data_IF_274391190784
#
_entry.id   IF_274391190784
#
_cell.length_a   1.000
_cell.length_b   1.000
_cell.length_c   1.000
_cell.angle_alpha   90.00
_cell.angle_beta   90.00
_cell.angle_gamma   90.00
#
_symmetry.space_group_name_H-M   'P 1'
#
loop_
_entity.id
_entity.type
_entity.pdbx_description
1 polymer ?
#
# COMPACT_ATOMS: atom_id res chain seq x y z
N UNK A 1 5.03 2.74 -17.76
CA UNK A 1 6.12 1.37 -17.78
C UNK A 1 5.69 0.34 -18.59
N UNK A 2 6.07 -0.85 -18.98
CA UNK A 2 6.18 -2.04 -19.75
C UNK A 2 5.95 -2.75 -19.01
N UNK A 3 5.14 -3.95 -19.44
CA UNK A 3 4.82 -4.95 -18.82
C UNK A 3 5.49 -5.67 -18.90
N UNK A 4 7.23 -5.83 -18.79
CA UNK A 4 8.45 -6.22 -18.86
C UNK A 4 8.95 -5.80 -17.56
N UNK A 5 8.98 -4.22 -17.52
CA UNK A 5 9.89 -4.10 -16.16
C UNK A 5 8.35 -4.06 -14.96
N UNK A 6 7.57 -4.31 -15.25
CA UNK A 6 6.51 -4.08 -14.29
C UNK A 6 6.56 -5.98 -13.64
N UNK A 7 6.39 -6.76 -14.51
CA UNK A 7 6.78 -7.94 -14.34
C UNK A 7 8.55 -8.55 -13.55
N UNK A 8 9.62 -7.71 -14.15
CA UNK A 8 10.64 -8.10 -13.06
C UNK A 8 10.87 -7.14 -11.49
N UNK A 9 9.64 -6.05 -11.69
CA UNK A 9 9.79 -5.61 -10.21
C UNK A 9 8.80 -6.08 -9.23
N UNK A 10 7.54 -7.45 -9.86
CA UNK A 10 7.05 -7.83 -9.04
C UNK A 10 7.92 -8.92 -8.60
N UNK A 11 8.52 -9.89 -9.28
CA UNK A 11 9.71 -10.70 -9.08
C UNK A 11 9.97 -10.23 -8.02
N UNK A 12 11.00 -9.16 -8.08
CA UNK A 12 11.48 -8.50 -6.64
C UNK A 12 10.93 -8.25 -5.23
N UNK A 13 9.45 -8.03 -5.95
CA UNK A 13 8.66 -7.66 -4.42
C UNK A 13 8.33 -8.67 -4.04
N UNK A 14 7.86 -10.17 -4.71
CA UNK A 14 7.64 -11.66 -4.42
C UNK A 14 9.21 -11.99 -3.54
N UNK A 15 10.05 -11.76 -3.85
CA UNK A 15 11.55 -12.41 -3.08
C UNK A 15 11.48 -11.28 -1.81
N UNK A 16 10.99 -10.41 -2.02
CA UNK A 16 10.76 -9.71 -0.41
C UNK A 16 11.69 -8.40 -0.63
N UNK A 17 11.87 -7.96 -1.69
CA UNK A 17 13.08 -6.65 -1.87
C UNK A 17 12.06 -5.47 -1.77
N UNK A 18 12.79 -4.72 -0.27
CA UNK A 18 12.26 -3.50 0.05
C UNK A 18 11.83 -2.33 -0.50
N UNK A 19 12.71 -2.17 -1.40
CA UNK A 19 12.90 -1.24 -2.16
C UNK A 19 12.17 -0.99 -3.24
N UNK A 20 11.68 -2.36 -3.77
CA UNK A 20 10.97 -2.53 -4.89
C UNK A 20 9.17 -2.49 -4.46
N UNK A 21 9.26 -2.99 -2.89
CA UNK A 21 8.07 -3.11 -2.39
C UNK A 21 7.78 -1.10 -2.02
N UNK A 22 8.50 -0.80 -1.82
CA UNK A 22 7.95 0.65 -1.38
C UNK A 22 7.48 1.29 -2.51
N UNK A 23 8.38 0.90 -4.25
CA UNK A 23 8.27 1.45 -5.12
C UNK A 23 6.56 1.04 -5.80
N UNK A 24 6.57 -0.36 -5.10
CA UNK A 24 4.95 -0.63 -5.71
C UNK A 24 4.13 0.16 -5.34
N UNK A 25 4.22 0.48 -3.62
CA UNK A 25 3.28 0.95 -2.64
C UNK A 25 2.93 2.46 -3.75
N UNK A 26 4.01 3.12 -4.11
CA UNK A 26 3.75 4.17 -4.54
C UNK A 26 3.33 4.27 -5.80
N UNK A 27 3.55 3.09 -6.62
CA UNK A 27 2.75 3.17 -8.04
C UNK A 27 0.93 2.77 -7.53
N UNK A 28 1.14 2.20 -6.64
CA UNK A 28 -0.30 1.50 -5.86
C UNK A 28 -1.18 2.62 -5.49
N UNK A 29 -0.64 4.37 -5.04
CA UNK A 29 -1.95 5.51 -5.12
C UNK A 29 -2.17 6.14 -6.61
N UNK A 30 -1.75 5.45 -7.38
CA UNK A 30 -2.17 5.74 -9.25
C UNK A 30 -3.64 5.32 -9.12
N UNK A 31 -4.45 6.63 -9.71
CA UNK A 31 -5.94 6.69 -9.85
C UNK A 31 -6.47 5.66 -11.08
N UNK A 32 -5.46 5.11 -11.87
CA UNK A 32 -5.25 4.49 -13.20
C UNK A 32 -5.46 3.14 -13.18
N UNK A 33 -5.70 2.23 -14.27
CA UNK A 33 -5.63 0.73 -14.18
C UNK A 33 -4.28 0.03 -13.67
N UNK A 34 -3.20 0.69 -13.97
CA UNK A 34 -2.14 0.48 -13.27
C UNK A 34 -2.25 0.63 -11.87
N UNK A 35 -2.20 1.92 -11.21
CA UNK A 35 -2.57 1.49 -9.81
C UNK A 35 -3.41 0.61 -9.47
N UNK A 36 -4.56 0.32 -9.65
CA UNK A 36 -5.07 -0.59 -9.30
C UNK A 36 -5.00 -1.61 -9.45
N UNK A 37 -4.31 -2.22 -10.65
CA UNK A 37 -3.59 -3.72 -10.52
C UNK A 37 -2.88 -4.08 -9.44
N UNK A 38 -1.92 -3.19 -9.33
CA UNK A 38 -0.64 -3.35 -8.17
C UNK A 38 -0.83 -3.05 -6.77
N UNK A 39 -2.00 -1.86 -6.57
CA UNK A 39 -2.66 -2.57 -5.55
C UNK A 39 -3.14 -3.64 -5.07
N UNK A 40 -4.20 -4.56 -6.01
CA UNK A 40 -4.61 -5.86 -6.07
C UNK A 40 -3.59 -6.77 -5.62
N UNK A 41 -2.24 -6.70 -6.50
CA UNK A 41 -0.99 -7.31 -6.44
C UNK A 41 -0.27 -7.11 -4.70
N UNK A 42 -0.15 -6.25 -4.03
CA UNK A 42 0.14 -6.08 -2.90
C UNK A 42 -0.70 -6.90 -1.97
N UNK A 43 -1.99 -6.23 -2.43
CA UNK A 43 -3.26 -6.83 -0.86
C UNK A 43 -3.10 -8.41 -1.33
N UNK A 44 -2.78 -9.09 -2.61
CA UNK A 44 -2.68 -10.46 -2.36
C UNK A 44 -0.94 -11.18 -1.84
N UNK A 45 -0.56 -10.28 -1.94
CA UNK A 45 0.81 -10.82 -1.20
C UNK A 45 0.30 -10.77 0.14
N UNK A 46 -0.12 -9.84 0.83
CA UNK A 46 -0.60 -9.37 2.22
C UNK A 46 -1.06 -10.21 3.22
N UNK A 47 -2.37 -10.71 2.19
CA UNK A 47 -3.23 -11.89 2.60
C UNK A 47 -3.39 -12.96 2.33
N UNK A 48 -2.23 -13.17 1.74
CA UNK A 48 -1.37 -14.76 1.72
C UNK A 48 -2.04 -15.31 0.76
N UNK A 49 -3.02 -14.96 -0.46
CA UNK A 49 -3.64 -15.76 -1.28
C UNK A 49 -2.78 -15.20 -2.70
N UNK A 50 -1.44 -14.86 -2.84
CA UNK A 50 -0.45 -14.44 -3.58
C UNK A 50 1.31 -15.22 -2.65
N UNK A 51 1.14 -16.13 -2.81
CA UNK A 51 3.01 -16.45 -2.42
C UNK A 51 3.94 -15.13 -2.09
N UNK A 52 4.71 -15.28 -1.72
CA UNK A 52 5.75 -14.49 -1.49
C UNK A 52 7.27 -14.54 -0.12
N UNK A 53 8.11 -13.92 -0.26
CA UNK A 53 8.97 -14.23 0.96
C UNK A 53 8.40 -13.92 2.64
N UNK A 54 8.90 -14.94 3.38
CA UNK A 54 8.59 -14.87 4.86
C UNK A 54 8.61 -13.26 5.55
N UNK A 55 7.25 -12.98 5.88
CA UNK A 55 6.98 -11.83 6.83
C UNK A 55 6.76 -10.48 5.64
N UNK A 56 6.61 -11.11 4.37
CA UNK A 56 5.97 -10.48 3.37
C UNK A 56 5.17 -9.22 3.35
N UNK A 57 4.24 -9.74 4.25
CA UNK A 57 2.93 -8.91 4.55
C UNK A 57 3.24 -7.86 5.60
N UNK A 58 3.96 -8.28 6.52
CA UNK A 58 4.72 -7.19 7.25
C UNK A 58 5.16 -6.06 6.30
N UNK A 59 6.56 -6.23 5.54
CA UNK A 59 6.51 -5.74 4.65
C UNK A 59 5.83 -4.85 3.82
N UNK A 60 4.76 -4.77 3.23
CA UNK A 60 4.05 -4.49 2.73
C UNK A 60 2.77 -3.39 3.90
N UNK A 61 2.37 -4.14 4.77
CA UNK A 61 1.66 -2.89 5.37
C UNK A 61 2.91 -1.89 6.08
N UNK A 62 3.71 -2.11 6.36
CA UNK A 62 4.69 -1.15 7.50
C UNK A 62 4.77 0.07 6.35
N UNK A 63 4.69 -0.79 5.07
CA UNK A 63 5.22 0.33 2.93
C UNK A 63 4.13 1.70 3.73
N UNK A 64 3.06 1.01 3.78
CA UNK A 64 1.90 1.44 3.21
C UNK A 64 1.21 2.47 4.42
N UNK A 65 1.94 2.17 5.85
CA UNK A 65 1.75 3.24 6.87
C UNK A 65 2.93 3.83 6.63
N UNK A 66 3.36 4.17 6.05
CA UNK A 66 4.74 5.06 5.77
C UNK A 66 4.14 6.36 4.99
N UNK A 67 3.66 5.35 3.92
CA UNK A 67 2.73 6.89 2.87
C UNK A 67 1.55 6.88 3.40
N UNK A 68 0.88 6.56 4.54
CA UNK A 68 -0.35 6.63 5.10
C UNK A 68 0.00 8.50 6.11
N UNK A 69 1.14 8.02 6.83
CA UNK A 69 2.30 8.99 7.49
C UNK A 69 2.57 10.33 6.93
N UNK A 70 3.02 10.09 5.60
CA UNK A 70 3.62 10.91 4.64
C UNK A 70 2.20 11.73 4.14
N UNK A 71 1.22 11.35 3.98
CA UNK A 71 -0.07 11.42 3.14
C UNK A 71 -0.60 12.52 4.07
N UNK A 72 -0.99 12.58 5.26
CA UNK A 72 -1.45 13.03 6.69
C UNK A 72 -0.17 14.40 7.33
N UNK A 73 1.14 14.44 7.04
CA UNK A 73 1.85 15.22 7.55
C UNK A 73 1.18 16.57 6.79
N UNK A 74 1.47 17.75 7.30
CA UNK A 74 0.80 18.74 7.21
C UNK A 74 1.24 19.64 5.41
N UNK A 75 2.36 19.08 4.79
CA UNK A 75 3.11 19.62 4.12
C UNK A 75 1.74 18.96 2.48
N UNK A 76 1.59 17.69 2.61
CA UNK A 76 1.01 17.42 2.43
C UNK A 76 -0.32 16.69 1.83
N UNK A 77 -1.04 17.45 3.41
CA UNK A 77 -2.37 17.54 3.84
C UNK A 77 -3.64 17.70 2.79
N UNK A 78 -3.42 18.56 1.63
CA UNK A 78 -4.20 19.06 0.78
C UNK A 78 -3.90 18.53 -0.55
N UNK A 79 -3.21 17.88 -0.91
CA UNK A 79 -2.82 16.08 -1.73
C UNK A 79 -3.60 15.51 -2.41
N UNK A 80 -4.82 16.10 -3.13
CA UNK A 80 -6.35 15.55 -3.37
C UNK A 80 -5.80 14.02 -3.78
N UNK A 81 -4.81 14.06 -4.68
CA UNK A 81 -4.09 12.82 -5.93
C UNK A 81 -4.36 11.65 -4.82
N UNK A 82 -4.04 11.61 -3.37
CA UNK A 82 -3.78 10.48 -2.96
C UNK A 82 -5.17 10.01 -2.05
N UNK A 83 -6.44 10.03 -3.12
CA UNK A 83 -7.30 9.74 -2.58
C UNK A 83 -7.54 8.66 -2.09
N UNK A 84 -6.94 7.48 -2.59
CA UNK A 84 -6.67 6.13 -1.74
C UNK A 84 -5.85 5.56 -0.13
N UNK A 85 -5.63 6.64 0.36
CA UNK A 85 -5.17 7.01 1.77
C UNK A 85 -6.00 7.70 2.48
N UNK A 86 -7.12 8.17 1.74
CA UNK A 86 -8.38 8.99 2.81
C UNK A 86 -9.70 8.38 2.13
N UNK A 87 -9.94 7.39 1.32
CA UNK A 87 -11.01 6.73 0.85
C UNK A 87 -11.25 5.17 1.25
N UNK A 88 -12.00 4.35 1.09
CA UNK A 88 -12.01 2.48 1.24
C UNK A 88 -10.97 1.95 0.30
N UNK A 89 -10.26 1.82 0.69
CA UNK A 89 -8.91 1.13 -0.20
C UNK A 89 -8.35 0.25 0.46
N UNK A 90 -7.41 -0.75 -0.31
CA UNK A 90 -6.67 -2.05 0.19
C UNK A 90 -5.61 -1.19 1.04
N UNK A 91 -4.64 -0.38 0.19
CA UNK A 91 -3.79 0.75 0.60
C UNK A 91 -4.13 0.99 2.16
N UNK A 92 -5.36 1.44 1.93
CA UNK A 92 -5.57 2.45 3.65
C UNK A 92 -5.90 1.35 4.55
N UNK A 93 -6.58 -0.52 4.11
CA UNK A 93 -6.26 -1.09 5.24
C UNK A 93 -5.43 -1.97 5.50
N UNK A 94 -4.11 -1.64 4.66
CA UNK A 94 -3.46 -2.46 4.66
C UNK A 94 -2.33 -1.40 5.82
N UNK A 95 -2.37 -0.31 5.61
CA UNK A 95 -1.42 0.82 6.33
C UNK A 95 -2.32 0.86 8.36
N UNK A 96 -3.57 0.69 8.24
CA UNK A 96 -4.17 0.43 9.34
C UNK A 96 -3.87 -0.75 10.18
N UNK A 97 -3.69 -2.08 9.58
CA UNK A 97 -3.01 -2.94 9.94
C UNK A 97 -1.77 -2.75 10.56
N UNK A 98 -1.17 -2.37 10.12
CA UNK A 98 0.49 -2.17 10.62
C UNK A 98 0.66 -1.51 12.00
N UNK A 99 -0.23 -0.41 12.19
CA UNK A 99 0.17 0.48 12.87
C UNK A 99 -0.22 -0.15 14.41
N UNK A 100 -0.06 -0.35 15.62
CA UNK A 100 -0.07 -0.83 17.06
C UNK A 100 -1.38 0.56 17.77
N UNK A 101 -0.92 1.66 17.77
CA UNK A 101 -2.08 2.98 17.84
C UNK A 101 -3.46 2.74 17.45
N UNK A 102 -4.30 2.03 18.82
CA UNK A 102 -5.55 1.75 18.63
C UNK A 102 -6.27 3.51 18.15
N UNK A 103 -5.65 4.92 18.43
CA UNK A 103 -6.01 5.81 18.11
C UNK A 103 -6.36 5.84 16.74
N UNK A 104 -4.90 5.61 15.92
CA UNK A 104 -4.77 5.79 14.26
C UNK A 104 -5.63 4.52 14.06
N UNK A 105 -5.84 3.13 14.56
CA UNK A 105 -6.50 2.35 13.62
C UNK A 105 -8.11 2.91 13.62
N UNK A 106 -8.94 3.84 14.87
CA UNK A 106 -9.87 4.27 14.93
C UNK A 106 -9.85 5.29 13.47
N UNK A 107 -8.94 5.77 13.78
CA UNK A 107 -9.21 6.84 12.42
C UNK A 107 -8.87 6.16 11.01
N UNK A 108 -8.19 5.24 10.78
CA UNK A 108 -8.36 4.38 9.68
C UNK A 108 -9.89 4.30 9.14
N UNK A 109 -10.08 3.63 10.43
CA UNK A 109 -11.45 2.40 10.36
C UNK A 109 -12.76 3.29 10.03
N UNK A 110 -12.58 5.20 10.76
CA UNK A 110 -13.35 5.75 10.13
C UNK A 110 -13.47 6.46 8.58
N UNK A 111 -12.68 6.11 8.67
CA UNK A 111 -12.12 6.50 6.63
C UNK A 111 -12.79 5.22 5.93
N UNK A 112 -12.81 4.17 6.50
CA UNK A 112 -12.78 2.81 5.38
C UNK A 112 -14.37 2.52 5.85
N UNK A 113 -15.21 2.79 6.69
CA UNK A 113 -16.81 2.34 6.92
C UNK A 113 -17.45 3.75 6.70
N UNK A 114 -16.90 4.87 6.05
CA UNK A 114 -17.48 5.93 5.54
C UNK A 114 -18.05 6.65 6.64
#
# INVERSE_FOLDING_TARGET
MSDEALALLIGEVENGNQNCIDLLCNLALRNDDLGHKVEKLLFDLFSGKRSGSPDIDKKINQACLVLHQIANNDITKNNTEWKKLHAPSRLLYMAGSATTDLSKKIGTAHKIMG
#
